data_IF_228833422504
#
_entry.id   IF_228833422504
#
_cell.length_a   1.000
_cell.length_b   1.000
_cell.length_c   1.000
_cell.angle_alpha   90.00
_cell.angle_beta   90.00
_cell.angle_gamma   90.00
#
_symmetry.space_group_name_H-M   'P 1'
#
loop_
_entity.id
_entity.type
_entity.pdbx_description
1 polymer ?
#
# COMPACT_ATOMS: atom_id res chain seq x y z
N UNK A 1 -48.44 -41.67 0.92
CA UNK A 1 -48.55 -40.16 1.26
C UNK A 1 -47.64 -39.89 0.24
N UNK A 2 -48.50 -38.49 0.35
CA UNK A 2 -47.85 -37.29 -0.96
C UNK A 2 -47.41 -36.06 0.06
N UNK A 3 -46.29 -35.85 -0.41
CA UNK A 3 -44.88 -34.61 -0.19
C UNK A 3 -45.94 -33.38 0.28
N UNK A 4 -45.85 -32.52 0.64
CA UNK A 4 -46.18 -31.06 0.27
C UNK A 4 -45.28 -30.66 -0.23
N UNK A 5 -46.28 -29.79 -1.53
CA UNK A 5 -45.63 -28.68 -2.32
C UNK A 5 -44.53 -27.70 -1.80
N UNK A 6 -43.18 -27.90 -2.36
CA UNK A 6 -42.38 -26.88 -1.87
C UNK A 6 -42.89 -25.54 -2.63
N UNK A 7 -43.14 -25.02 -2.19
CA UNK A 7 -43.84 -23.33 -2.64
C UNK A 7 -42.48 -22.62 -2.81
N UNK A 8 -42.19 -21.88 -3.28
CA UNK A 8 -41.29 -21.19 -4.40
C UNK A 8 -41.89 -19.75 -3.36
N UNK A 9 -40.63 -19.29 -2.59
CA UNK A 9 -40.83 -18.10 -1.95
C UNK A 9 -40.40 -16.32 -3.02
N UNK A 10 -41.20 -15.65 -3.05
CA UNK A 10 -40.54 -14.65 -4.08
C UNK A 10 -40.02 -13.51 -3.20
N UNK A 11 -38.70 -13.39 -3.57
CA UNK A 11 -38.06 -12.49 -3.10
C UNK A 11 -36.60 -12.79 -2.64
N UNK A 12 -35.78 -13.74 -2.92
CA UNK A 12 -34.50 -14.09 -3.07
C UNK A 12 -33.75 -13.83 -4.59
N UNK A 13 -34.42 -12.20 -4.49
CA UNK A 13 -33.42 -11.48 -5.49
C UNK A 13 -32.33 -10.42 -4.83
N UNK A 14 -31.95 -11.48 -3.69
CA UNK A 14 -30.67 -10.81 -2.88
C UNK A 14 -29.85 -11.72 -2.84
N UNK A 15 -28.99 -11.73 -4.06
CA UNK A 15 -27.86 -12.04 -4.39
C UNK A 15 -27.04 -12.17 -2.33
N UNK A 16 -26.78 -13.57 -2.02
CA UNK A 16 -26.53 -13.75 -0.54
C UNK A 16 -24.72 -13.22 -1.19
N UNK A 17 -24.55 -12.36 -0.32
CA UNK A 17 -23.68 -11.04 -0.91
C UNK A 17 -22.08 -11.93 -1.03
N UNK A 18 -21.33 -11.75 -1.44
CA UNK A 18 -20.10 -11.53 -1.62
C UNK A 18 -19.58 -10.65 -0.35
N UNK A 19 -20.07 -11.10 1.03
CA UNK A 19 -19.68 -10.09 1.90
C UNK A 19 -18.44 -11.11 2.50
N UNK A 20 -17.17 -11.19 2.07
CA UNK A 20 -15.84 -11.46 2.02
C UNK A 20 -15.41 -10.06 1.95
N UNK A 21 -15.69 -9.85 2.71
CA UNK A 21 -15.02 -8.05 3.33
C UNK A 21 -13.59 -8.33 2.27
N UNK A 22 -13.87 -6.84 1.87
CA UNK A 22 -12.64 -6.35 0.79
C UNK A 22 -11.55 -5.73 1.76
N UNK A 23 -10.69 -6.92 2.20
CA UNK A 23 -9.24 -6.92 2.42
C UNK A 23 -8.69 -6.11 1.63
N UNK A 24 -9.04 -4.64 1.50
CA UNK A 24 -7.68 -3.64 0.55
C UNK A 24 -6.70 -4.69 1.30
N UNK A 25 -5.74 -5.03 -0.13
CA UNK A 25 -4.32 -5.75 0.83
C UNK A 25 -3.64 -4.59 1.44
N UNK A 26 -2.86 -4.54 2.35
CA UNK A 26 -2.36 -3.51 3.17
C UNK A 26 -1.40 -3.24 2.41
N UNK A 27 -1.54 -2.11 1.82
CA UNK A 27 -0.61 -1.81 0.41
C UNK A 27 0.33 -0.85 1.70
N UNK A 28 0.70 -1.28 2.47
CA UNK A 28 1.88 -0.76 3.38
C UNK A 28 3.07 -1.45 2.93
N UNK A 29 4.03 -0.36 1.89
CA UNK A 29 5.23 -0.96 1.64
C UNK A 29 6.25 -1.43 2.75
N UNK A 30 6.56 -2.90 2.88
CA UNK A 30 7.67 -3.31 4.07
C UNK A 30 8.70 -1.85 4.27
N UNK A 31 8.57 -0.78 3.43
CA UNK A 31 9.83 -0.30 3.65
C UNK A 31 9.67 0.62 4.81
N UNK A 32 11.01 1.18 5.47
CA UNK A 32 10.83 2.08 6.82
C UNK A 32 10.47 3.42 6.46
N UNK A 33 9.52 4.30 6.83
CA UNK A 33 9.45 5.27 6.70
C UNK A 33 10.60 6.66 6.78
N UNK A 34 10.66 7.07 5.94
CA UNK A 34 12.00 8.35 6.10
C UNK A 34 11.61 9.13 7.35
N UNK A 35 12.76 9.63 8.02
CA UNK A 35 12.75 10.22 9.02
C UNK A 35 11.83 11.46 8.83
N UNK A 36 11.21 12.01 10.20
CA UNK A 36 10.65 13.06 9.71
C UNK A 36 11.21 14.56 9.05
N UNK A 37 12.69 13.98 10.10
CA UNK A 37 14.05 15.29 8.96
C UNK A 37 14.40 15.36 7.79
N UNK A 38 14.16 14.31 6.90
CA UNK A 38 13.98 14.09 5.67
C UNK A 38 12.82 13.77 4.83
N UNK A 39 11.33 14.72 5.25
CA UNK A 39 10.62 14.07 4.59
C UNK A 39 10.16 14.93 3.47
N UNK A 40 11.46 15.96 3.16
CA UNK A 40 11.67 17.05 2.28
C UNK A 40 12.94 16.76 1.85
N UNK A 41 12.81 17.24 0.46
CA UNK A 41 14.05 17.01 -0.58
C UNK A 41 14.62 18.66 -0.16
N UNK A 42 15.93 18.74 0.26
CA UNK A 42 16.60 19.73 0.50
C UNK A 42 16.65 20.63 -0.70
N UNK A 43 16.78 20.08 -1.83
CA UNK A 43 17.71 20.22 -3.07
C UNK A 43 15.91 21.13 -4.24
N UNK A 44 14.62 20.23 -4.58
CA UNK A 44 13.79 20.72 -4.98
C UNK A 44 12.61 20.89 -4.13
N UNK A 45 12.35 20.54 -2.85
CA UNK A 45 11.25 20.66 -1.76
C UNK A 45 10.30 20.07 -1.96
N UNK A 46 10.50 18.92 -2.92
CA UNK A 46 9.45 17.63 -3.14
C UNK A 46 9.73 17.07 -1.78
N UNK A 47 8.67 15.71 -1.79
CA UNK A 47 8.32 14.47 -0.81
C UNK A 47 9.68 13.74 -1.32
N UNK A 48 10.13 12.82 -0.55
CA UNK A 48 11.20 11.83 -0.48
C UNK A 48 10.44 10.51 0.52
N UNK A 49 11.38 9.80 -0.52
CA UNK A 49 10.62 8.28 0.13
C UNK A 49 11.84 7.34 -0.01
N UNK A 50 11.48 6.21 1.15
CA UNK A 50 12.64 5.65 0.63
C UNK A 50 12.43 4.09 -0.54
N UNK A 51 13.81 4.10 -0.98
CA UNK A 51 13.85 3.32 -1.74
C UNK A 51 14.74 2.38 -1.54
N UNK A 52 14.86 0.90 -2.57
CA UNK A 52 15.83 -0.06 -1.79
C UNK A 52 17.00 0.17 -3.41
N UNK A 53 17.91 0.03 -2.84
CA UNK A 53 19.18 0.02 -3.55
C UNK A 53 19.33 -1.67 -4.81
N UNK A 54 19.39 -1.46 -5.64
CA UNK A 54 18.59 -2.82 -6.38
C UNK A 54 19.90 -4.21 -6.67
N UNK A 55 20.94 -3.41 -6.09
CA UNK A 55 22.43 -3.54 -6.12
C UNK A 55 22.81 -3.89 -4.96
N UNK A 56 22.81 -3.41 -3.94
CA UNK A 56 23.40 -3.78 -2.62
C UNK A 56 21.85 -4.11 -1.49
N UNK A 57 20.68 -4.04 -1.97
CA UNK A 57 19.90 -4.58 -1.19
C UNK A 57 19.75 -3.11 0.24
N UNK A 58 20.51 -2.14 -0.09
CA UNK A 58 20.59 -1.36 0.78
C UNK A 58 19.18 -0.39 0.86
N UNK A 59 18.48 0.40 1.99
CA UNK A 59 17.14 1.05 2.09
C UNK A 59 18.28 2.78 1.77
N UNK A 60 17.67 3.33 0.92
CA UNK A 60 17.27 4.97 0.87
C UNK A 60 16.96 5.51 0.61
N UNK A 61 16.88 6.96 1.15
CA UNK A 61 15.73 8.22 1.25
C UNK A 61 16.22 8.38 -0.33
N UNK A 62 15.19 8.61 -1.42
CA UNK A 62 15.07 9.34 -2.31
C UNK A 62 14.28 10.31 -2.95
N UNK A 63 14.49 11.10 -3.56
CA UNK A 63 13.46 12.44 -4.00
C UNK A 63 12.25 11.47 -4.62
N UNK A 64 10.95 12.20 -4.93
CA UNK A 64 9.68 11.34 -5.71
C UNK A 64 9.80 12.20 -7.23
N UNK A 65 10.65 13.11 -7.28
CA UNK A 65 10.80 13.85 -8.53
C UNK A 65 11.68 13.58 -9.56
N UNK A 66 12.35 12.06 -9.13
CA UNK A 66 13.40 11.95 -10.50
C UNK A 66 12.65 11.48 -12.07
N UNK A 67 13.21 12.10 -12.56
CA UNK A 67 14.86 12.38 -12.70
C UNK A 67 14.64 14.01 -12.89
N UNK A 68 13.98 14.54 -12.67
CA UNK A 68 14.02 16.06 -12.21
C UNK A 68 14.87 16.52 -10.68
N UNK A 69 14.81 15.65 -9.94
CA UNK A 69 15.83 15.83 -8.85
C UNK A 69 16.57 14.35 -8.16
N UNK A 70 17.88 14.50 -8.42
CA UNK A 70 18.38 13.19 -8.33
C UNK A 70 19.24 13.30 -7.08
N UNK A 71 18.64 13.64 -5.81
CA UNK A 71 19.01 13.55 -4.74
C UNK A 71 18.48 13.07 -3.73
N UNK A 72 19.47 12.19 -3.05
CA UNK A 72 19.30 10.99 -2.49
C UNK A 72 20.34 10.92 -1.28
N UNK A 73 20.02 10.12 0.14
CA UNK A 73 20.48 10.33 1.40
C UNK A 73 20.48 8.84 1.85
N UNK A 74 21.32 8.15 2.72
CA UNK A 74 21.57 7.10 3.66
C UNK A 74 20.35 6.98 4.40
N UNK A 75 19.66 6.33 4.71
CA UNK A 75 18.76 5.86 5.95
C UNK A 75 19.80 5.91 7.12
N UNK A 76 19.44 6.89 8.12
CA UNK A 76 19.83 6.82 9.36
C UNK A 76 19.10 5.30 10.12
N UNK A 77 19.83 4.11 9.98
CA UNK A 77 19.55 2.76 10.62
C UNK A 77 19.80 3.47 12.36
N UNK A 78 18.39 3.70 12.82
CA UNK A 78 18.47 4.15 14.27
C UNK A 78 19.11 2.16 14.85
N UNK A 79 20.27 2.26 15.13
CA UNK A 79 20.55 1.13 16.03
C UNK A 79 19.98 1.19 17.03
#
# INVERSE_FOLDING_TARGET
MLLPRIQALPGTTLCQACAREGELPDKSPPYPTPPPTLSKCPRCGSATIVRENSQDGEYFIGCTDFPGCRWTAPLPVTA
#
